data_IF_207136824259
#
_entry.id   IF_207136824259
#
_cell.length_a   1.000
_cell.length_b   1.000
_cell.length_c   1.000
_cell.angle_alpha   90.00
_cell.angle_beta   90.00
_cell.angle_gamma   90.00
#
_symmetry.space_group_name_H-M   'P 1'
#
loop_
_entity.id
_entity.type
_entity.pdbx_description
1 polymer ?
#
# COMPACT_ATOMS: atom_id res chain seq x y z
N UNK A 1 -2.80 -1.18 -10.50
CA UNK A 1 -1.44 -1.96 -9.65
C UNK A 1 -1.60 -3.23 -9.33
N UNK A 2 -2.92 -3.89 -9.21
CA UNK A 2 -3.29 -5.34 -9.08
C UNK A 2 -2.73 -6.35 -10.25
N UNK A 3 -2.36 -6.04 -11.30
CA UNK A 3 -1.37 -7.17 -12.60
C UNK A 3 -0.32 -6.56 -12.43
N UNK A 4 0.38 -5.18 -12.31
CA UNK A 4 2.29 -5.01 -11.80
C UNK A 4 2.67 -5.43 -10.68
N UNK A 5 1.65 -5.03 -9.33
CA UNK A 5 1.90 -6.10 -8.23
C UNK A 5 1.78 -7.30 -8.27
N UNK A 6 1.13 -8.17 -8.56
CA UNK A 6 1.09 -9.61 -8.77
C UNK A 6 2.40 -10.06 -9.78
N UNK A 7 2.95 -9.72 -10.58
CA UNK A 7 3.92 -9.87 -11.94
C UNK A 7 5.05 -9.87 -10.68
N UNK A 8 5.70 -8.54 -10.05
CA UNK A 8 6.33 -8.56 -9.22
C UNK A 8 6.61 -9.79 -8.32
N UNK A 9 5.62 -9.94 -7.60
CA UNK A 9 5.51 -11.30 -6.75
C UNK A 9 5.63 -12.42 -7.33
N UNK A 10 5.16 -12.84 -8.29
CA UNK A 10 5.67 -13.88 -9.46
C UNK A 10 6.93 -13.85 -9.55
N UNK A 11 8.03 -12.71 -9.89
CA UNK A 11 9.06 -13.25 -10.37
C UNK A 11 9.49 -13.05 -9.14
N UNK A 12 9.33 -13.00 -8.34
CA UNK A 12 10.21 -13.23 -6.84
C UNK A 12 10.52 -14.57 -6.23
N UNK A 13 8.90 -15.42 -6.50
CA UNK A 13 8.78 -16.82 -6.19
C UNK A 13 8.69 -17.61 -7.35
N UNK A 14 9.28 -17.46 -8.71
CA UNK A 14 9.09 -18.34 -9.76
C UNK A 14 10.38 -19.48 -9.80
N UNK A 15 11.06 -19.36 -8.91
CA UNK A 15 12.36 -20.42 -8.59
C UNK A 15 11.62 -21.79 -7.55
N UNK A 16 10.36 -21.18 -7.31
CA UNK A 16 9.46 -22.43 -6.50
C UNK A 16 8.52 -23.20 -7.36
N UNK A 17 8.58 -23.00 -8.68
CA UNK A 17 7.90 -23.27 -9.45
C UNK A 17 6.46 -22.56 -9.85
N UNK A 18 6.06 -23.38 -10.93
CA UNK A 18 4.51 -22.25 -11.43
C UNK A 18 3.72 -22.00 -10.72
N UNK A 19 3.10 -22.93 -9.90
CA UNK A 19 2.02 -22.93 -8.67
C UNK A 19 1.81 -21.98 -7.65
N UNK A 20 3.14 -22.23 -6.65
CA UNK A 20 3.41 -20.91 -6.02
C UNK A 20 4.04 -19.74 -6.30
N UNK A 21 4.10 -19.66 -7.88
CA UNK A 21 4.56 -18.34 -7.94
C UNK A 21 3.25 -17.69 -8.52
N UNK A 22 2.19 -18.49 -9.48
CA UNK A 22 0.95 -18.01 -9.68
C UNK A 22 -0.08 -17.79 -8.53
N UNK A 23 0.15 -18.42 -7.08
CA UNK A 23 -0.60 -18.26 -6.30
C UNK A 23 -0.24 -17.03 -5.45
N UNK A 24 0.94 -16.77 -5.33
CA UNK A 24 1.52 -15.88 -5.10
C UNK A 24 0.92 -14.36 -5.80
N UNK A 25 1.42 -14.33 -7.00
CA UNK A 25 0.39 -13.56 -7.62
C UNK A 25 -0.95 -12.77 -7.27
N UNK A 26 -1.51 -14.56 -7.38
CA UNK A 26 -3.34 -13.89 -7.15
C UNK A 26 -3.41 -13.02 -5.62
N UNK A 27 -2.66 -14.16 -4.84
CA UNK A 27 -2.90 -13.04 -3.94
C UNK A 27 -2.53 -11.71 -3.52
N UNK A 28 -1.47 -11.36 -4.55
CA UNK A 28 -0.71 -10.11 -4.42
C UNK A 28 -1.95 -9.17 -5.12
N UNK A 29 -2.36 -9.47 -6.13
CA UNK A 29 -3.58 -8.76 -7.14
C UNK A 29 -5.03 -8.96 -6.87
N UNK A 30 -5.32 -9.80 -5.67
CA UNK A 30 -6.45 -9.33 -4.95
C UNK A 30 -6.28 -8.23 -3.95
N UNK A 31 -5.14 -8.53 -2.94
CA UNK A 31 -4.64 -7.45 -1.70
C UNK A 31 -5.23 -6.07 -3.16
N UNK A 32 -4.45 -5.77 -4.14
CA UNK A 32 -4.40 -4.64 -4.62
C UNK A 32 -5.56 -3.93 -5.39
N UNK A 33 -6.69 -5.12 -5.61
CA UNK A 33 -7.77 -5.08 -6.09
C UNK A 33 -8.71 -4.13 -5.01
N UNK A 34 -8.46 -4.97 -4.16
CA UNK A 34 -9.73 -5.09 -2.68
C UNK A 34 -9.40 -4.39 -1.72
N UNK A 35 -8.12 -4.15 -1.14
CA UNK A 35 -7.81 -3.62 -0.21
C UNK A 35 -6.49 -2.35 -0.61
N UNK A 36 -6.28 -1.31 -1.21
CA UNK A 36 -6.19 -0.97 -2.09
C UNK A 36 -6.78 0.87 -1.63
N UNK A 37 -8.01 0.48 -2.05
CA UNK A 37 -9.20 1.63 -1.67
C UNK A 37 -9.07 2.06 0.01
N UNK A 38 -9.10 0.77 0.86
CA UNK A 38 -9.01 0.92 2.47
C UNK A 38 -7.87 1.90 2.63
N UNK A 39 -6.67 1.92 2.10
CA UNK A 39 -5.12 2.18 2.25
C UNK A 39 -5.43 3.82 1.98
N UNK A 40 -6.05 4.14 0.84
CA UNK A 40 -6.41 5.62 0.01
C UNK A 40 -7.31 5.85 1.25
N UNK A 41 -8.50 5.71 1.49
CA UNK A 41 -9.12 6.48 2.66
C UNK A 41 -8.55 6.71 3.75
N UNK A 42 -7.38 5.77 4.49
CA UNK A 42 -6.81 5.92 5.51
C UNK A 42 -5.94 7.28 5.16
N UNK A 43 -5.34 7.50 4.32
CA UNK A 43 -4.71 8.03 4.17
C UNK A 43 -5.07 9.87 4.05
N UNK A 44 -6.54 9.55 2.77
CA UNK A 44 -7.43 10.88 3.07
C UNK A 44 -7.99 11.24 4.42
N UNK A 45 -8.14 10.27 5.40
CA UNK A 45 -8.51 11.06 6.72
C UNK A 45 -7.44 11.51 7.42
N UNK A 46 -6.77 10.95 7.51
CA UNK A 46 -5.46 11.35 8.30
C UNK A 46 -5.00 12.28 8.01
N UNK A 47 -4.64 12.98 6.13
CA UNK A 47 -4.02 14.02 4.92
C UNK A 47 -5.68 15.38 5.88
N UNK A 48 -6.39 15.31 6.13
CA UNK A 48 -7.78 15.94 6.60
C UNK A 48 -7.93 16.18 8.24
N UNK A 49 -7.44 15.49 9.02
CA UNK A 49 -8.30 15.52 10.48
C UNK A 49 -6.62 15.99 11.23
N UNK A 50 -5.44 16.07 10.63
CA UNK A 50 -3.80 16.06 11.22
C UNK A 50 -4.00 17.85 11.01
N UNK A 51 -4.20 18.71 12.30
CA UNK A 51 -4.08 20.30 11.91
C UNK A 51 -2.34 20.68 11.27
N UNK A 52 -1.04 19.92 11.92
CA UNK A 52 0.25 20.26 11.43
C UNK A 52 0.53 19.48 9.91
N UNK A 53 0.86 20.71 9.04
CA UNK A 53 0.93 20.13 7.57
C UNK A 53 2.03 18.97 7.97
N UNK A 54 3.42 19.01 8.18
CA UNK A 54 4.27 17.83 8.68
C UNK A 54 3.62 16.92 9.44
N UNK A 55 2.99 16.83 10.64
CA UNK A 55 2.31 15.59 10.83
C UNK A 55 1.17 14.90 10.06
N UNK A 56 0.86 15.13 9.81
CA UNK A 56 -0.49 15.32 8.37
C UNK A 56 0.30 14.36 7.33
N UNK A 57 1.40 14.97 7.03
CA UNK A 57 2.19 14.20 5.55
C UNK A 57 3.13 13.01 6.66
N UNK A 58 3.45 12.97 7.27
CA UNK A 58 4.36 11.69 8.01
C UNK A 58 3.12 11.15 8.40
N UNK A 59 2.10 11.13 8.96
CA UNK A 59 1.09 10.20 9.40
C UNK A 59 0.45 9.46 8.32
N UNK A 60 -0.30 10.79 7.08
CA UNK A 60 -0.75 10.04 6.46
C UNK A 60 0.06 9.16 4.90
N UNK A 61 1.49 9.61 4.81
CA UNK A 61 2.42 8.23 4.62
C UNK A 61 2.76 6.97 4.99
N UNK A 62 3.24 7.14 6.31
CA UNK A 62 3.82 6.17 7.24
C UNK A 62 2.72 5.24 7.61
N UNK A 63 1.63 5.71 8.36
CA UNK A 63 0.50 4.57 9.23
C UNK A 63 0.06 3.66 7.53
N UNK A 64 -0.98 4.16 6.18
CA UNK A 64 -0.90 3.02 5.21
C UNK A 64 -0.23 2.69 4.79
N UNK A 65 0.91 3.19 4.81
CA UNK A 65 2.35 2.08 4.14
C UNK A 65 2.43 0.81 5.25
N UNK A 66 2.44 0.91 6.68
CA UNK A 66 3.22 0.12 7.53
C UNK A 66 1.45 -0.75 7.21
N UNK A 67 0.35 -0.08 7.57
CA UNK A 67 -0.69 -0.86 7.75
C UNK A 67 -0.94 -1.77 5.95
N UNK A 68 -0.47 -1.15 4.85
CA UNK A 68 -0.26 -2.01 4.14
C UNK A 68 0.07 -3.06 3.60
N UNK A 69 1.74 -3.12 4.58
CA UNK A 69 2.67 -3.85 4.32
C UNK A 69 1.84 -4.93 5.55
N UNK A 70 1.81 -4.79 6.51
CA UNK A 70 0.82 -5.84 7.55
C UNK A 70 -0.06 -6.58 7.10
N UNK A 71 -0.54 -5.89 6.29
CA UNK A 71 -1.90 -6.89 5.36
C UNK A 71 -1.30 -7.77 4.66
N UNK A 72 -0.50 -6.96 3.86
CA UNK A 72 -0.19 -8.16 2.38
C UNK A 72 0.54 -8.96 3.33
N UNK A 73 2.19 -8.68 4.07
CA UNK A 73 2.60 -9.80 4.86
C UNK A 73 1.85 -10.81 5.54
N UNK A 74 0.50 -10.20 6.38
CA UNK A 74 0.00 -11.71 6.52
C UNK A 74 -0.86 -12.52 5.45
N UNK A 75 -1.56 -12.14 4.61
CA UNK A 75 -1.91 -12.60 3.41
C UNK A 75 -0.80 -13.57 2.96
N UNK A 76 0.32 -13.21 2.29
CA UNK A 76 1.65 -13.87 1.97
C UNK A 76 2.00 -14.76 3.36
N UNK A 77 2.55 -14.79 4.43
CA UNK A 77 2.40 -15.68 5.15
C UNK A 77 1.44 -16.52 5.65
N UNK A 78 0.67 -16.39 5.95
CA UNK A 78 -0.77 -17.41 6.32
C UNK A 78 -1.20 -18.36 5.19
N UNK A 79 -0.98 -17.52 3.80
CA UNK A 79 -1.17 -18.51 2.56
C UNK A 79 0.20 -19.51 1.99
N UNK A 80 1.14 -19.51 3.25
CA UNK A 80 1.88 -20.24 2.69
C UNK A 80 3.02 -20.13 0.96
N UNK A 81 2.87 -18.47 1.10
CA UNK A 81 3.73 -18.25 0.18
C UNK A 81 5.50 -18.35 0.59
N UNK A 82 6.22 -19.27 -0.63
CA UNK A 82 7.57 -19.32 -0.44
C UNK A 82 8.42 -18.02 0.91
N UNK A 83 8.61 -16.32 -0.67
CA UNK A 83 9.27 -15.45 0.00
C UNK A 83 8.33 -14.30 0.66
N UNK A 84 7.87 -15.17 1.33
CA UNK A 84 6.83 -13.91 1.68
C UNK A 84 7.07 -12.30 2.21
N UNK A 85 7.96 -12.48 2.87
CA UNK A 85 8.99 -11.21 3.35
C UNK A 85 9.30 -10.98 2.39
N UNK A 86 9.97 -11.19 1.31
CA UNK A 86 9.98 -9.97 -0.04
C UNK A 86 9.11 -9.84 -0.97
N UNK A 87 7.97 -11.10 -1.00
CA UNK A 87 6.46 -10.10 -1.74
C UNK A 87 6.15 -9.42 -0.91
N UNK A 88 6.24 -8.82 0.05
CA UNK A 88 5.82 -7.79 1.02
C UNK A 88 6.35 -6.37 1.17
N UNK A 89 7.60 -6.84 0.63
CA UNK A 89 8.71 -5.49 1.61
C UNK A 89 8.74 -4.29 0.50
N UNK A 90 8.88 -5.30 -0.98
CA UNK A 90 9.16 -4.11 -2.24
C UNK A 90 8.04 -3.04 -2.49
N UNK A 91 6.87 -3.18 -1.73
CA UNK A 91 5.85 -2.71 -1.96
C UNK A 91 5.99 -1.45 -1.03
N UNK A 92 6.50 -1.54 0.22
CA UNK A 92 7.33 -0.22 1.01
C UNK A 92 7.72 0.64 0.24
N UNK A 93 8.78 0.60 -0.40
CA UNK A 93 9.50 1.23 -1.02
C UNK A 93 8.53 1.60 -2.17
N UNK A 94 7.42 1.44 -2.53
CA UNK A 94 6.34 2.07 -3.65
C UNK A 94 5.77 2.88 -2.69
N UNK A 95 4.85 2.38 -1.96
CA UNK A 95 3.76 2.87 -1.15
C UNK A 95 4.22 3.95 -0.52
N UNK A 96 5.84 4.16 -0.24
CA UNK A 96 6.01 6.12 0.52
C UNK A 96 5.92 6.59 -0.34
N UNK A 97 6.55 6.94 -1.89
CA UNK A 97 6.10 7.85 -2.09
C UNK A 97 5.15 8.34 -3.12
N UNK A 98 4.50 7.00 -3.28
CA UNK A 98 2.89 7.20 -3.32
C UNK A 98 2.08 7.92 -2.24
N UNK A 99 2.34 7.30 -1.21
CA UNK A 99 1.10 8.24 -0.25
C UNK A 99 1.91 9.42 0.30
N UNK A 100 3.02 9.72 -0.01
CA UNK A 100 3.11 11.28 0.22
C UNK A 100 2.70 11.89 -0.55
N UNK A 101 2.84 11.72 -2.03
CA UNK A 101 1.97 12.26 -3.10
C UNK A 101 0.85 12.67 -3.16
N UNK A 102 -0.16 11.35 -2.68
CA UNK A 102 -1.74 11.46 -2.27
C UNK A 102 -1.93 12.38 -1.31
N UNK A 103 -1.16 12.00 0.21
CA UNK A 103 -1.02 13.12 1.11
C UNK A 103 -1.09 14.21 1.01
N UNK A 104 0.14 15.19 -0.35
CA UNK A 104 0.27 16.59 -0.25
C UNK A 104 -1.32 16.78 -1.36
N UNK A 105 -1.37 16.01 -2.04
CA UNK A 105 -2.58 16.18 -2.86
C UNK A 105 -4.03 16.42 -2.10
N UNK A 106 -4.30 15.53 -0.77
CA UNK A 106 -5.30 15.31 -0.19
C UNK A 106 -5.39 16.67 0.81
N UNK A 107 -3.85 17.32 1.56
CA UNK A 107 -3.73 18.40 1.93
C UNK A 107 -4.07 19.64 1.61
N UNK A 108 -3.41 19.59 0.44
CA UNK A 108 -3.55 21.07 -0.42
C UNK A 108 -5.23 21.18 -0.80
N UNK A 109 -5.93 20.39 -1.01
CA UNK A 109 -7.36 20.24 -1.14
C UNK A 109 -8.22 20.66 -0.54
N UNK A 110 -7.65 20.18 0.99
CA UNK A 110 -8.32 20.45 2.49
C UNK A 110 -8.19 22.00 2.97
N UNK A 111 -6.58 22.63 2.52
CA UNK A 111 -6.42 23.91 3.21
C UNK A 111 -7.24 25.11 2.17
N UNK A 112 -7.44 24.54 0.82
CA UNK A 112 -8.16 25.45 0.29
C UNK A 112 -9.49 25.42 0.34
N UNK A 113 -10.07 24.64 0.66
CA UNK A 113 -11.55 24.53 1.30
C UNK A 113 -11.90 25.18 2.32
N UNK A 114 -10.53 25.20 3.39
CA UNK A 114 -10.82 25.68 4.75
C UNK A 114 -10.55 27.26 4.32
N UNK A 115 -10.01 27.98 3.64
CA UNK A 115 -10.05 29.12 3.26
C UNK A 115 -10.99 30.02 2.39
N UNK A 116 -12.47 28.51 1.87
CA UNK A 116 -13.46 29.26 1.08
C UNK A 116 -14.58 29.36 2.08
N UNK A 117 -14.15 28.83 3.35
CA UNK A 117 -15.38 29.07 4.86
C UNK A 117 -14.48 30.01 5.77
#
# INVERSE_FOLDING_TARGET
>A
MGVIGGGIVYYINQEHGFFPAAGAFGKQFLYNVFIAGFNIKTCEKLAKRIKSKSGSLIASTLIPTAQAFAITYSIHKIGGTPKAYDSSIWQVYLNLPIFLGLGLSYRRKYEKLSQNL
#
